data_IF_946728763344
#
_entry.id   IF_946728763344
#
_cell.length_a   1.000
_cell.length_b   1.000
_cell.length_c   1.000
_cell.angle_alpha   90.00
_cell.angle_beta   90.00
_cell.angle_gamma   90.00
#
_symmetry.space_group_name_H-M   'P 1'
#
loop_
_entity.id
_entity.type
_entity.pdbx_description
1 polymer ?
#
# COMPACT_ATOMS: atom_id res chain seq x y z
N UNK A 1 0.69 -5.40 -25.75
CA UNK A 1 0.35 -4.35 -24.95
C UNK A 1 1.92 -3.59 -24.05
N UNK A 2 2.04 -2.86 -24.37
CA UNK A 2 3.50 -2.02 -23.87
C UNK A 2 3.92 -1.88 -22.55
N UNK A 3 4.58 -2.81 -22.30
CA UNK A 3 4.99 -2.67 -20.38
C UNK A 3 6.02 -1.10 -20.13
N UNK A 4 5.25 -0.74 -19.42
CA UNK A 4 5.94 0.43 -18.62
C UNK A 4 6.95 0.24 -17.94
N UNK A 5 8.39 0.81 -18.52
CA UNK A 5 9.51 0.67 -17.46
C UNK A 5 9.68 1.33 -16.42
N UNK A 6 9.80 0.45 -15.31
CA UNK A 6 10.13 0.95 -13.85
C UNK A 6 11.43 1.14 -13.52
N UNK A 7 11.57 2.91 -13.11
CA UNK A 7 12.99 3.48 -12.86
C UNK A 7 12.84 3.80 -11.34
N UNK A 8 13.86 2.92 -10.43
CA UNK A 8 13.87 3.47 -9.33
C UNK A 8 15.34 3.85 -9.07
N UNK A 9 15.32 5.38 -9.12
CA UNK A 9 16.59 5.68 -8.65
C UNK A 9 16.32 5.95 -7.44
N UNK A 10 17.65 6.76 -6.68
CA UNK A 10 17.85 6.96 -4.97
C UNK A 10 17.14 8.24 -4.77
N UNK A 11 16.70 8.99 -5.42
CA UNK A 11 15.36 9.57 -4.70
C UNK A 11 14.23 8.99 -4.48
N UNK A 12 13.80 7.97 -5.42
CA UNK A 12 13.06 7.31 -5.02
C UNK A 12 12.88 5.99 -4.10
N UNK A 13 14.14 5.60 -3.60
CA UNK A 13 14.35 4.98 -2.50
C UNK A 13 14.39 5.40 -1.37
N UNK A 14 14.74 7.00 -1.36
CA UNK A 14 14.42 7.65 -0.48
C UNK A 14 13.12 8.17 -0.48
N UNK A 15 12.56 8.01 -1.03
CA UNK A 15 10.63 8.58 -0.72
C UNK A 15 10.15 7.49 -0.36
N UNK A 16 10.29 6.00 -1.11
CA UNK A 16 10.00 4.97 -0.60
C UNK A 16 10.25 4.43 0.81
N UNK A 17 11.09 4.81 1.84
CA UNK A 17 12.02 4.94 2.76
C UNK A 17 10.75 5.53 4.04
N UNK A 18 10.55 6.69 3.60
CA UNK A 18 9.64 7.83 3.75
C UNK A 18 8.74 7.08 4.25
N UNK A 19 7.79 6.62 3.39
CA UNK A 19 6.42 5.83 3.37
C UNK A 19 6.60 5.02 4.43
N UNK A 20 7.45 4.07 3.96
CA UNK A 20 7.71 3.02 5.10
C UNK A 20 7.50 3.08 6.38
N UNK A 21 8.93 4.25 6.74
CA UNK A 21 8.68 5.04 7.92
C UNK A 21 7.62 5.30 8.74
N UNK A 22 6.72 6.00 7.52
CA UNK A 22 5.45 6.45 8.35
C UNK A 22 4.31 5.53 8.42
N UNK A 23 4.50 4.22 7.79
CA UNK A 23 3.45 3.74 7.66
C UNK A 23 3.97 2.29 8.69
N UNK A 24 5.00 2.47 9.19
CA UNK A 24 5.46 1.21 10.53
C UNK A 24 5.26 2.31 12.16
N UNK A 25 5.05 3.62 11.94
CA UNK A 25 4.32 4.73 13.44
C UNK A 25 2.98 4.96 13.09
N UNK A 26 2.27 4.42 12.11
CA UNK A 26 1.06 4.82 11.78
C UNK A 26 0.04 3.35 10.93
N UNK A 27 -0.09 2.64 11.74
CA UNK A 27 -0.58 1.36 11.87
C UNK A 27 -2.37 1.64 12.13
N UNK A 28 -3.15 0.69 11.30
CA UNK A 28 -4.76 1.07 10.99
C UNK A 28 -5.38 -0.32 11.67
N UNK A 29 -5.90 0.14 12.76
CA UNK A 29 -7.46 -1.68 12.94
C UNK A 29 -7.77 -1.35 11.66
N UNK A 30 -9.04 -2.45 12.02
CA UNK A 30 -10.05 -2.90 11.14
C UNK A 30 -11.04 -2.06 11.00
N UNK A 31 -11.23 -1.11 12.52
CA UNK A 31 -11.97 -0.10 12.31
C UNK A 31 -11.76 1.43 12.20
N UNK A 32 -10.50 1.63 12.35
CA UNK A 32 -9.87 2.81 11.45
C UNK A 32 -9.83 2.71 10.45
N UNK A 33 -9.18 1.49 9.27
CA UNK A 33 -10.10 1.23 7.82
C UNK A 33 -11.72 1.61 7.51
N UNK A 34 -12.35 0.91 8.09
CA UNK A 34 -13.92 1.18 8.33
C UNK A 34 -14.11 2.50 8.01
N UNK A 35 -13.90 3.38 9.22
CA UNK A 35 -14.21 5.00 9.45
C UNK A 35 -13.94 5.60 8.62
N UNK A 36 -12.19 4.95 7.92
CA UNK A 36 -11.73 5.97 7.00
C UNK A 36 -12.87 5.75 6.03
N UNK A 37 -13.23 4.78 5.18
CA UNK A 37 -14.11 4.47 4.07
C UNK A 37 -15.21 5.19 4.54
N UNK A 38 -16.03 4.79 5.66
CA UNK A 38 -17.43 5.54 5.87
C UNK A 38 -17.29 7.14 5.86
N UNK A 39 -16.32 7.56 6.25
CA UNK A 39 -16.24 9.27 6.98
C UNK A 39 -15.15 9.69 6.14
N UNK A 40 -15.17 10.01 4.97
CA UNK A 40 -13.71 10.54 4.29
C UNK A 40 -13.81 11.96 4.39
N UNK A 41 -15.03 12.59 5.28
CA UNK A 41 -14.56 14.05 5.36
C UNK A 41 -14.09 14.22 6.98
N UNK A 42 -13.79 13.11 7.87
CA UNK A 42 -13.39 13.84 9.11
C UNK A 42 -12.11 12.75 9.10
N UNK A 43 -11.82 11.70 8.51
CA UNK A 43 -10.53 10.98 8.35
C UNK A 43 -11.00 10.50 7.10
N UNK A 44 -9.56 10.88 6.34
CA UNK A 44 -8.91 10.79 5.09
C UNK A 44 -8.43 9.02 5.03
N UNK A 45 -8.81 8.54 3.09
CA UNK A 45 -8.39 7.36 3.19
C UNK A 45 -6.95 7.20 2.74
N UNK A 46 -6.23 6.50 3.49
CA UNK A 46 -4.59 6.33 3.30
C UNK A 46 -4.05 7.25 1.91
N UNK A 47 -4.79 7.20 0.68
CA UNK A 47 -4.62 6.99 -0.69
C UNK A 47 -4.70 8.72 -0.95
N UNK A 48 -5.15 9.38 -0.27
CA UNK A 48 -5.40 10.93 0.00
C UNK A 48 -4.37 11.53 0.99
N UNK A 49 -3.21 11.10 1.77
CA UNK A 49 -2.70 10.86 2.85
C UNK A 49 -1.48 11.31 1.97
N UNK A 50 -0.67 12.42 2.02
CA UNK A 50 0.86 12.41 1.01
C UNK A 50 1.79 11.63 1.57
N UNK A 51 1.65 11.12 2.96
CA UNK A 51 2.97 10.87 3.71
C UNK A 51 2.49 9.07 3.65
N UNK A 52 1.51 8.75 3.03
CA UNK A 52 1.72 7.07 2.61
C UNK A 52 1.37 6.69 1.11
N UNK A 53 2.38 7.86 0.45
CA UNK A 53 2.22 7.99 -1.20
C UNK A 53 3.47 8.48 -1.41
N UNK A 54 3.81 7.51 -2.41
CA UNK A 54 5.20 8.14 -3.30
C UNK A 54 4.98 7.90 -4.64
N UNK A 55 5.21 8.55 -5.59
CA UNK A 55 5.57 8.56 -6.88
C UNK A 55 6.75 8.34 -7.40
N UNK A 56 6.90 7.13 -7.98
CA UNK A 56 7.80 6.45 -8.96
C UNK A 56 7.88 7.12 -10.32
N UNK A 57 9.22 7.53 -10.63
CA UNK A 57 8.89 8.07 -12.31
C UNK A 57 8.46 7.25 -13.48
N UNK A 58 7.92 8.32 -14.61
CA UNK A 58 7.37 7.20 -15.26
C UNK A 58 5.79 6.75 -15.07
N UNK A 59 5.45 6.96 -13.72
CA UNK A 59 3.94 7.82 -14.04
C UNK A 59 3.46 6.44 -13.11
N UNK A 60 4.10 6.09 -12.32
CA UNK A 60 3.82 5.04 -11.08
C UNK A 60 3.08 5.85 -9.51
N UNK A 61 2.47 5.22 -9.13
CA UNK A 61 1.80 5.70 -7.85
C UNK A 61 1.64 4.63 -6.77
N UNK A 62 1.99 4.40 -5.89
CA UNK A 62 2.35 3.90 -4.92
C UNK A 62 1.62 3.85 -3.51
N UNK A 63 0.49 3.58 -2.82
CA UNK A 63 0.51 3.42 -1.73
C UNK A 63 0.04 2.21 -0.78
N UNK A 64 1.01 2.59 0.60
CA UNK A 64 1.49 1.78 1.41
C UNK A 64 1.26 1.81 2.32
N UNK A 65 0.46 0.82 3.48
CA UNK A 65 0.03 0.69 4.98
C UNK A 65 0.46 -0.26 5.58
N UNK A 66 0.29 -0.40 6.80
CA UNK A 66 0.49 -1.67 7.51
C UNK A 66 -1.00 -1.57 8.10
N UNK A 67 -2.01 -2.49 8.24
CA UNK A 67 -3.61 -2.46 8.73
C UNK A 67 -3.71 -4.05 8.82
N UNK A 68 -4.70 -3.81 9.44
CA UNK A 68 -5.28 -5.24 10.27
C UNK A 68 -6.88 -5.41 8.77
N UNK A 69 -5.90 -6.74 8.84
CA UNK A 69 -7.08 -7.05 7.53
C UNK A 69 -7.64 -8.68 7.87
N UNK A 70 -9.02 -9.00 7.56
CA UNK A 70 -9.57 -10.27 7.94
C UNK A 70 -8.32 -11.38 8.37
N UNK A 71 -7.57 -11.17 7.37
CA UNK A 71 -6.57 -12.36 7.24
C UNK A 71 -5.06 -12.22 8.41
N UNK A 72 -5.64 -11.03 9.29
CA UNK A 72 -4.26 -10.49 10.15
C UNK A 72 -3.54 -9.23 9.78
N UNK A 73 -3.09 -8.96 10.73
CA UNK A 73 -1.66 -8.15 9.65
C UNK A 73 -1.30 -7.79 8.94
N UNK A 74 -1.57 -7.04 8.08
CA UNK A 74 -0.73 -7.05 6.86
C UNK A 74 -0.17 -6.07 6.49
N UNK A 75 1.14 -5.82 5.44
CA UNK A 75 1.57 -5.27 4.90
C UNK A 75 0.47 -4.43 3.60
N UNK A 76 0.05 -3.52 3.07
CA UNK A 76 -0.98 -3.51 2.21
C UNK A 76 0.21 -2.38 1.03
N UNK A 77 -0.13 -2.71 -0.25
CA UNK A 77 0.62 -1.78 -1.01
C UNK A 77 -0.50 -1.91 -2.47
N UNK A 78 -1.15 -0.54 -2.91
CA UNK A 78 -1.29 -0.55 -3.75
C UNK A 78 -0.70 0.08 -4.56
N UNK A 79 -0.28 -0.12 -6.21
CA UNK A 79 0.08 0.16 -7.16
C UNK A 79 -1.12 0.28 -8.36
N UNK A 80 -0.95 1.57 -8.69
CA UNK A 80 -1.24 2.21 -9.61
C UNK A 80 -0.47 2.88 -10.69
N UNK A 81 -1.26 3.31 -11.88
CA UNK A 81 0.02 4.05 -13.21
C UNK A 81 -1.14 5.28 -13.64
N UNK A 82 -0.06 5.89 -13.83
CA UNK A 82 -0.80 7.08 -15.03
C UNK A 82 -1.35 7.17 -16.38
N UNK A 83 -2.15 5.80 -16.70
CA UNK A 83 -2.48 5.62 -17.76
C UNK A 83 -3.89 4.70 -17.37
N UNK A 84 -4.96 5.35 -18.10
CA UNK A 84 -6.34 4.90 -17.95
C UNK A 84 -6.54 3.80 -18.53
N UNK A 85 -7.61 2.79 -18.15
CA UNK A 85 -7.87 1.19 -17.77
C UNK A 85 -6.67 0.73 -18.50
N UNK A 86 -5.44 0.60 -17.14
CA UNK A 86 -4.41 -0.20 -17.79
C UNK A 86 -4.11 0.32 -16.05
N UNK A 87 -3.40 -1.43 -15.63
CA UNK A 87 -2.38 -1.20 -14.19
C UNK A 87 -1.16 -1.80 -14.49
N UNK A 88 -0.22 -1.67 -13.56
CA UNK A 88 0.88 -2.18 -13.56
C UNK A 88 1.35 -3.47 -13.80
N UNK A 89 2.44 -3.69 -14.61
CA UNK A 89 2.53 -5.18 -14.87
C UNK A 89 3.33 -5.90 -13.51
N UNK A 90 2.19 -7.42 -13.74
CA UNK A 90 3.10 -8.24 -12.73
C UNK A 90 5.10 -7.80 -12.10
N UNK A 91 5.32 -7.79 -13.30
CA UNK A 91 6.81 -7.49 -12.80
C UNK A 91 7.21 -6.03 -12.11
N UNK A 92 6.86 -5.44 -12.66
CA UNK A 92 6.59 -4.35 -12.08
C UNK A 92 6.29 -4.03 -10.47
N UNK A 93 5.15 -4.44 -10.24
CA UNK A 93 4.23 -4.63 -8.45
C UNK A 93 5.11 -5.71 -7.85
N UNK A 94 5.85 -6.65 -8.24
CA UNK A 94 6.86 -7.60 -7.44
C UNK A 94 7.65 -7.21 -6.77
N UNK A 95 8.33 -6.18 -8.12
CA UNK A 95 9.96 -5.36 -7.35
C UNK A 95 9.47 -4.29 -6.59
N UNK A 96 8.52 -3.55 -6.75
CA UNK A 96 8.39 -2.54 -6.23
C UNK A 96 7.40 -2.64 -5.02
N UNK A 97 7.05 -3.89 -4.44
CA UNK A 97 6.67 -4.53 -3.66
C UNK A 97 7.87 -4.99 -2.56
N UNK A 98 9.04 -5.22 -2.91
CA UNK A 98 10.89 -5.70 -2.57
C UNK A 98 11.02 -4.32 -1.45
N UNK A 99 10.73 -3.41 -2.88
CA UNK A 99 11.20 -2.04 -2.52
C UNK A 99 10.67 -1.67 -1.04
N UNK A 100 9.37 -1.60 -1.36
CA UNK A 100 8.37 -1.63 0.07
C UNK A 100 8.41 -2.51 1.48
N UNK A 101 9.65 -3.49 0.96
CA UNK A 101 9.85 -4.35 2.38
C UNK A 101 9.35 -5.65 2.66
N UNK A 102 8.47 -5.82 1.54
CA UNK A 102 7.65 -6.94 1.49
C UNK A 102 8.83 -7.96 0.83
N UNK A 103 9.03 -9.43 1.73
CA UNK A 103 9.58 -10.37 1.34
C UNK A 103 8.75 -11.60 0.53
N UNK A 104 8.97 -11.05 -0.53
CA UNK A 104 8.24 -11.92 -1.65
C UNK A 104 9.39 -12.23 -3.04
N UNK A 105 9.12 -12.74 -3.59
CA UNK A 105 9.92 -13.35 -4.96
C UNK A 105 9.13 -13.75 -5.43
N UNK A 106 8.06 -14.00 -5.77
CA UNK A 106 7.46 -14.64 -6.63
C UNK A 106 5.81 -13.98 -6.66
N UNK A 107 4.97 -14.06 -7.40
CA UNK A 107 3.55 -13.80 -6.48
C UNK A 107 2.80 -14.35 -5.79
N UNK A 108 2.69 -15.81 -6.21
CA UNK A 108 2.24 -17.02 -4.96
C UNK A 108 2.35 -16.68 -3.74
N UNK A 109 3.75 -15.94 -3.74
CA UNK A 109 3.98 -15.25 -1.79
C UNK A 109 3.41 -14.29 -1.44
N UNK A 110 2.34 -14.02 -2.20
CA UNK A 110 1.42 -12.84 -1.77
C UNK A 110 0.59 -13.46 -1.15
N UNK A 111 -0.13 -13.63 0.09
CA UNK A 111 -1.08 -13.84 0.94
C UNK A 111 -2.45 -13.47 0.31
N UNK A 112 -3.10 -12.40 -0.51
CA UNK A 112 -3.77 -11.77 -1.14
C UNK A 112 -3.47 -10.84 -2.09
N UNK A 113 -3.60 -10.58 -3.34
CA UNK A 113 -3.92 -9.50 -4.21
C UNK A 113 -5.55 -9.28 -5.00
N UNK A 114 -5.50 -8.35 -5.51
CA UNK A 114 -6.37 -7.85 -6.26
C UNK A 114 -6.40 -6.54 -7.15
N UNK A 115 -7.46 -6.16 -8.16
CA UNK A 115 -7.54 -5.08 -8.49
C UNK A 115 -8.53 -4.68 -8.51
N UNK A 116 -8.39 -3.15 -8.31
CA UNK A 116 -9.47 -2.41 -7.59
C UNK A 116 -9.79 -1.22 -8.97
N UNK A 117 -10.74 -0.88 -8.97
CA UNK A 117 -10.75 0.99 -9.33
C UNK A 117 -10.91 1.53 -8.42
N UNK A 118 -10.29 2.98 -8.39
CA UNK A 118 -9.60 3.69 -7.34
C UNK A 118 -10.29 4.81 -7.75
N UNK A 119 -10.53 5.23 -8.90
CA UNK A 119 -11.11 6.34 -10.01
C UNK A 119 -11.76 6.32 -11.22
N UNK A 120 -12.37 6.72 -11.93
CA UNK A 120 -12.87 6.45 -13.18
C UNK A 120 -12.13 6.13 -14.17
N UNK A 121 -11.76 4.94 -14.75
CA UNK A 121 -11.17 4.77 -15.66
C UNK A 121 -9.44 4.44 -15.05
N UNK A 122 -9.29 4.16 -13.68
CA UNK A 122 -7.66 4.15 -13.13
C UNK A 122 -7.93 3.20 -12.32
N UNK A 123 -7.24 2.16 -12.05
CA UNK A 123 -6.97 1.01 -11.57
C UNK A 123 -5.74 0.70 -10.78
N UNK A 124 -5.65 -0.15 -9.82
CA UNK A 124 -4.75 -0.08 -8.85
C UNK A 124 -4.54 -1.70 -8.93
N UNK A 125 -2.90 -2.37 -9.19
CA UNK A 125 -3.19 -3.60 -7.94
C UNK A 125 -2.54 -3.55 -6.77
N UNK A 126 -3.35 -4.07 -5.76
CA UNK A 126 -3.14 -4.17 -4.52
C UNK A 126 -2.94 -6.02 -4.34
N UNK A 127 -1.39 -5.89 -3.20
CA UNK A 127 -1.17 -7.00 -2.87
C UNK A 127 -1.32 -6.62 -1.32
N UNK A 128 -1.18 -7.88 -0.60
CA UNK A 128 -0.76 -8.32 0.60
C UNK A 128 0.22 -8.87 1.39
N UNK A 129 0.98 -9.37 2.30
CA UNK A 129 1.84 -9.78 2.73
C UNK A 129 1.30 -9.73 4.23
N UNK A 130 1.18 -11.00 5.05
CA UNK A 130 1.07 -10.79 6.85
C UNK A 130 2.23 -10.94 7.38
N UNK A 131 2.21 -9.71 8.36
CA UNK A 131 3.12 -9.81 9.38
C UNK A 131 2.44 -9.73 11.08
N UNK A 132 3.71 -9.40 12.13
CA UNK A 132 3.50 -9.12 12.81
C UNK A 132 3.91 -8.06 13.80
N UNK A 133 3.10 -6.74 13.83
CA UNK A 133 3.31 -5.32 13.71
C UNK A 133 4.27 -5.42 14.87
N UNK A 134 5.27 -4.86 14.99
CA UNK A 134 6.39 -4.70 16.71
C UNK A 134 5.24 -3.73 17.50
N UNK A 135 4.84 -3.14 16.75
CA UNK A 135 4.14 -1.68 17.62
C UNK A 135 2.71 -2.14 17.30
N UNK A 136 1.79 -2.82 17.01
CA UNK A 136 0.79 -3.29 17.55
C UNK A 136 -0.29 -2.87 18.53
N UNK A 137 -0.82 -1.45 18.72
CA UNK A 137 -1.52 -1.46 19.93
C UNK A 137 -2.95 -2.42 19.84
N UNK A 138 -3.00 -3.53 20.94
CA UNK A 138 -3.17 -4.54 20.93
C UNK A 138 -5.24 -3.95 21.45
N UNK A 139 -5.88 -4.89 21.16
CA UNK A 139 -7.04 -4.50 21.48
C UNK A 139 -6.86 -4.63 23.08
N UNK A 140 -5.70 -4.71 23.64
CA UNK A 140 -5.88 -4.60 25.24
C UNK A 140 -5.20 -3.21 25.49
N UNK A 141 -4.28 -2.50 24.45
CA UNK A 141 -3.89 -0.95 25.09
C UNK A 141 -5.01 0.18 24.40
N UNK A 142 -6.41 -0.08 24.22
CA UNK A 142 -7.29 0.53 24.03
C UNK A 142 -8.55 0.40 25.11
N UNK A 143 -8.35 -0.42 25.90
CA UNK A 143 -9.35 -0.32 26.94
C UNK A 143 -9.25 0.21 28.13
N UNK A 144 -8.10 1.31 28.22
CA UNK A 144 -7.63 2.12 29.40
C UNK A 144 -8.17 3.60 29.17
N UNK A 145 -9.40 4.50 28.40
CA UNK A 145 -9.59 5.72 28.56
C UNK A 145 -11.14 5.78 28.78
#
# INVERSE_FOLDING_TARGET
MATRALVLNEQTRADIKKVISHAEHNIFTEEDMVDRINNPGKHKPPGDIEEFKCFVPIGFRCVFTIEKQPIGWCRHLSVSIDAKDKVPSFAATLELAREFGMDVKAMEDFDHSWIEEIEPGKSAVNVLTKITPKNAKTSEDVADK
#
